data_IF_978195571302
#
_entry.id   IF_978195571302
#
_cell.length_a   1.000
_cell.length_b   1.000
_cell.length_c   1.000
_cell.angle_alpha   90.00
_cell.angle_beta   90.00
_cell.angle_gamma   90.00
#
_symmetry.space_group_name_H-M   'P 1'
#
loop_
_entity.id
_entity.type
_entity.pdbx_description
1 polymer ?
#
# COMPACT_ATOMS: atom_id res chain seq x y z
N UNK A 1 33.22 43.39 -8.12
CA UNK A 1 33.20 42.07 -9.01
C UNK A 1 32.66 40.65 -8.79
N UNK A 2 33.75 40.44 -7.39
CA UNK A 2 33.51 38.87 -6.83
C UNK A 2 32.23 38.61 -6.41
N UNK A 3 31.57 39.61 -5.54
CA UNK A 3 30.31 39.64 -5.17
C UNK A 3 28.96 39.44 -5.82
N UNK A 4 29.37 39.70 -6.84
CA UNK A 4 28.27 39.56 -8.06
C UNK A 4 28.40 38.20 -8.40
N UNK A 5 29.19 37.63 -8.97
CA UNK A 5 29.69 35.97 -9.31
C UNK A 5 29.25 35.27 -8.28
N UNK A 6 29.37 35.18 -7.01
CA UNK A 6 29.16 34.87 -5.88
C UNK A 6 27.45 34.46 -5.88
N UNK A 7 26.88 35.53 -6.23
CA UNK A 7 25.43 35.53 -5.89
C UNK A 7 24.58 34.54 -7.40
N UNK A 8 25.10 34.50 -8.21
CA UNK A 8 24.97 33.75 -9.69
C UNK A 8 25.27 32.75 -9.88
N UNK A 9 26.42 31.70 -8.69
CA UNK A 9 26.71 30.68 -9.35
C UNK A 9 25.73 29.71 -8.22
N UNK A 10 25.81 30.27 -6.94
CA UNK A 10 24.93 29.52 -5.58
C UNK A 10 24.03 29.80 -5.16
N UNK A 11 23.04 28.62 -5.78
CA UNK A 11 21.82 28.55 -5.52
C UNK A 11 21.18 28.65 -4.04
N UNK A 12 20.36 29.50 -3.33
CA UNK A 12 20.41 29.74 -1.86
C UNK A 12 20.04 28.33 -1.31
N UNK A 13 20.32 27.76 -0.08
CA UNK A 13 20.79 26.37 0.69
C UNK A 13 18.91 26.29 1.36
N UNK A 14 18.44 27.12 1.04
CA UNK A 14 16.93 27.92 1.50
C UNK A 14 16.26 27.31 0.73
N UNK A 15 16.18 27.73 -0.38
CA UNK A 15 15.36 27.34 -1.47
C UNK A 15 15.71 25.38 -1.74
N UNK A 16 16.83 24.67 -1.09
CA UNK A 16 16.74 23.87 -1.19
C UNK A 16 16.01 22.30 -0.61
N UNK A 17 16.41 23.25 0.55
CA UNK A 17 15.80 22.60 2.04
C UNK A 17 14.33 22.51 1.87
N UNK A 18 13.91 23.33 1.32
CA UNK A 18 11.93 24.12 1.30
C UNK A 18 12.03 22.81 -0.24
N UNK A 19 12.58 22.76 -1.36
CA UNK A 19 12.30 21.76 -2.14
C UNK A 19 12.83 20.45 -1.76
N UNK A 20 13.23 20.14 -0.80
CA UNK A 20 13.58 18.74 -0.43
C UNK A 20 12.30 18.27 0.67
N UNK A 21 11.91 18.99 1.66
CA UNK A 21 11.14 19.07 2.36
C UNK A 21 9.13 19.13 1.62
N UNK A 22 9.46 19.99 0.61
CA UNK A 22 8.07 19.80 -0.69
C UNK A 22 8.50 17.63 -1.27
N UNK A 23 9.73 17.66 -1.29
CA UNK A 23 9.89 16.14 -1.94
C UNK A 23 9.48 15.08 -0.92
N UNK A 24 9.35 15.54 0.22
CA UNK A 24 9.18 14.34 1.74
C UNK A 24 7.76 14.74 1.64
N UNK A 25 6.84 15.51 1.37
CA UNK A 25 5.65 15.65 1.31
C UNK A 25 4.97 15.48 0.26
N UNK A 26 5.29 15.56 -1.25
CA UNK A 26 4.47 14.40 -2.39
C UNK A 26 4.85 13.22 -1.92
N UNK A 27 5.86 12.61 -1.17
CA UNK A 27 5.70 11.08 -1.54
C UNK A 27 4.43 9.95 -0.99
N UNK A 28 3.70 10.91 -0.70
CA UNK A 28 1.82 10.32 -0.48
C UNK A 28 1.13 9.82 -1.94
N UNK A 29 1.84 10.22 -3.14
CA UNK A 29 1.56 9.67 -4.17
C UNK A 29 2.41 9.09 -4.94
N UNK A 30 2.96 7.87 -5.67
CA UNK A 30 3.54 7.70 -6.37
C UNK A 30 2.74 7.88 -7.88
N UNK A 31 3.47 8.82 -8.50
CA UNK A 31 2.93 9.00 -10.07
C UNK A 31 4.78 8.52 -10.49
N UNK A 32 4.17 7.82 -11.61
CA UNK A 32 4.62 6.83 -12.55
C UNK A 32 5.96 5.82 -12.31
N UNK A 33 5.90 4.40 -12.31
CA UNK A 33 6.97 3.56 -12.18
C UNK A 33 7.73 3.34 -13.13
N UNK A 34 8.99 3.81 -13.70
CA UNK A 34 9.96 2.83 -14.01
C UNK A 34 10.71 1.80 -13.67
N UNK A 35 9.99 0.55 -13.69
CA UNK A 35 11.20 -0.80 -14.17
C UNK A 35 10.92 -1.62 -12.65
N UNK A 36 10.40 -1.52 -11.07
CA UNK A 36 9.84 -2.70 -10.78
C UNK A 36 8.46 -2.91 -11.10
N UNK A 37 8.51 -4.57 -11.26
CA UNK A 37 7.45 -5.12 -11.49
C UNK A 37 6.20 -5.05 -10.45
N UNK A 38 5.16 -4.39 -10.65
CA UNK A 38 4.45 -3.76 -10.07
C UNK A 38 3.21 -4.89 -9.81
N UNK A 39 3.55 -5.41 -9.26
CA UNK A 39 2.91 -7.28 -9.08
C UNK A 39 1.37 -6.16 -8.51
N UNK A 40 0.48 -5.46 -9.19
CA UNK A 40 -0.62 -5.12 -9.25
C UNK A 40 -1.22 -6.41 -8.62
N UNK A 41 -1.33 -6.35 -7.05
CA UNK A 41 -2.18 -7.36 -5.96
C UNK A 41 -3.77 -6.97 -6.80
N UNK A 42 -4.44 -8.07 -7.76
CA UNK A 42 -5.55 -8.34 -8.31
C UNK A 42 -6.17 -8.50 -6.76
N UNK A 43 -6.95 -7.53 -6.19
CA UNK A 43 -7.53 -7.47 -5.65
C UNK A 43 -8.94 -8.08 -6.00
N UNK A 44 -9.58 -9.30 -5.89
CA UNK A 44 -10.79 -10.30 -6.10
C UNK A 44 -11.20 -9.38 -5.85
N UNK A 45 -12.31 -8.88 -7.61
CA UNK A 45 -13.02 -7.94 -7.48
C UNK A 45 -14.55 -8.73 -7.19
N UNK A 46 -14.47 -10.00 -6.93
CA UNK A 46 -15.85 -10.84 -6.55
C UNK A 46 -15.83 -10.60 -5.38
N UNK A 47 -16.88 -10.01 -4.53
CA UNK A 47 -17.23 -10.33 -3.09
C UNK A 47 -17.96 -11.55 -3.09
N UNK A 48 -17.62 -11.96 -1.79
CA UNK A 48 -18.71 -13.59 -1.68
C UNK A 48 -20.25 -13.32 -2.11
N UNK A 49 -20.29 -14.59 -3.08
CA UNK A 49 -21.81 -14.86 -3.96
C UNK A 49 -22.58 -14.81 -2.92
N UNK A 50 -23.21 -12.97 -2.29
CA UNK A 50 -24.55 -13.28 -1.62
C UNK A 50 -26.08 -13.77 -2.64
N UNK A 51 -25.38 -14.03 -3.84
CA UNK A 51 -26.99 -15.20 -4.73
C UNK A 51 -26.81 -16.42 -3.67
N UNK A 52 -25.96 -17.04 -3.12
CA UNK A 52 -26.12 -18.37 -2.62
C UNK A 52 -26.44 -18.48 -1.30
N UNK A 53 -26.26 -17.81 -0.61
CA UNK A 53 -27.24 -17.29 0.73
C UNK A 53 -28.68 -17.38 0.46
N UNK A 54 -29.28 -16.45 -0.61
CA UNK A 54 -29.86 -16.40 -1.51
C UNK A 54 -31.08 -17.77 -1.93
N UNK A 55 -30.18 -18.55 -2.58
CA UNK A 55 -30.65 -19.85 -2.75
C UNK A 55 -31.30 -20.65 -1.65
N UNK A 56 -30.28 -20.41 -0.67
CA UNK A 56 -30.33 -21.30 0.01
C UNK A 56 -31.57 -20.81 1.18
N UNK A 57 -32.11 -19.96 1.26
CA UNK A 57 -32.57 -18.89 1.94
C UNK A 57 -34.10 -19.91 1.19
N UNK A 58 -34.37 -19.09 -0.03
CA UNK A 58 -35.19 -19.71 -0.74
C UNK A 58 -35.52 -21.05 -1.17
N UNK A 59 -34.81 -22.13 -1.05
CA UNK A 59 -35.07 -23.60 -0.65
C UNK A 59 -35.34 -24.10 1.08
N UNK A 60 -34.83 -23.34 1.59
CA UNK A 60 -35.94 -23.56 3.09
C UNK A 60 -37.12 -23.32 2.82
N UNK A 61 -37.49 -21.98 2.35
CA UNK A 61 -38.88 -21.03 2.44
C UNK A 61 -39.74 -22.34 1.75
N UNK A 62 -39.43 -22.53 0.41
CA UNK A 62 -40.33 -23.73 0.08
C UNK A 62 -40.36 -25.22 0.54
N UNK A 63 -39.14 -25.49 1.31
CA UNK A 63 -39.69 -26.94 2.03
C UNK A 63 -40.34 -26.43 3.27
N UNK A 64 -40.58 -25.18 3.97
CA UNK A 64 -40.67 -24.86 5.25
C UNK A 64 -42.97 -24.71 4.60
N UNK A 65 -42.93 -23.96 3.06
CA UNK A 65 -44.32 -23.98 2.74
C UNK A 65 -44.91 -25.31 2.54
N UNK A 66 -44.34 -26.40 1.97
CA UNK A 66 -44.67 -27.59 1.50
C UNK A 66 -45.21 -28.65 2.75
N UNK A 67 -44.24 -28.14 3.65
CA UNK A 67 -44.30 -29.11 5.40
C UNK A 67 -45.49 -28.13 6.02
N UNK A 68 -46.11 -26.95 5.81
CA UNK A 68 -47.29 -26.55 6.56
C UNK A 68 -48.36 -27.08 6.17
N UNK A 69 -48.30 -26.84 4.78
CA UNK A 69 -49.31 -28.01 3.28
C UNK A 69 -49.43 -29.32 4.31
N UNK A 70 -48.93 -29.98 4.56
CA UNK A 70 -48.94 -31.37 4.81
C UNK A 70 -49.32 -31.60 6.16
N UNK A 71 -48.68 -30.50 6.49
CA UNK A 71 -49.55 -30.35 8.81
C UNK A 71 -50.77 -30.46 8.28
N UNK A 72 -51.29 -29.05 7.91
CA UNK A 72 -52.45 -28.94 7.64
C UNK A 72 -53.44 -30.18 7.17
N UNK A 73 -53.15 -30.64 6.03
CA UNK A 73 -54.03 -31.58 5.09
C UNK A 73 -54.14 -32.43 6.58
N UNK A 74 -53.33 -32.97 7.05
CA UNK A 74 -52.98 -34.26 7.75
C UNK A 74 -53.99 -34.05 9.25
N UNK A 75 -54.03 -33.09 9.69
CA UNK A 75 -54.86 -32.13 10.99
C UNK A 75 -56.24 -32.26 10.44
N UNK A 76 -56.66 -31.74 9.48
CA UNK A 76 -57.84 -32.26 9.32
C UNK A 76 -58.23 -32.69 8.83
N UNK A 77 -57.85 -34.34 8.67
CA UNK A 77 -58.25 -35.09 8.07
C UNK A 77 -58.82 -36.00 9.75
N UNK A 78 -57.74 -35.83 10.54
CA UNK A 78 -57.61 -36.72 11.76
C UNK A 78 -59.12 -36.64 12.57
N UNK A 79 -60.00 -35.52 12.44
CA UNK A 79 -60.56 -35.03 13.57
C UNK A 79 -62.17 -35.57 13.05
N UNK A 80 -61.97 -36.33 12.05
CA UNK A 80 -63.76 -37.02 11.28
C UNK A 80 -63.90 -38.28 12.17
N UNK A 81 -62.46 -38.98 11.81
CA UNK A 81 -63.10 -40.41 12.45
C UNK A 81 -61.76 -41.50 12.94
N UNK A 82 -62.29 -40.80 14.81
CA UNK A 82 -61.74 -41.42 16.14
C UNK A 82 -61.77 -42.62 16.31
N UNK A 83 -61.28 -43.42 15.81
CA UNK A 83 -61.18 -44.68 16.30
C UNK A 83 -60.35 -45.79 16.51
N UNK A 84 -59.28 -46.10 16.98
CA UNK A 84 -57.50 -47.13 16.52
C UNK A 84 -56.76 -46.71 15.39
N UNK A 85 -57.65 -46.35 14.25
CA UNK A 85 -56.52 -45.88 13.27
C UNK A 85 -56.17 -45.00 13.21
N UNK A 86 -55.92 -44.10 14.15
CA UNK A 86 -55.22 -42.79 14.65
C UNK A 86 -53.70 -43.00 14.80
N UNK A 87 -53.64 -44.51 15.67
CA UNK A 87 -52.31 -44.23 15.94
C UNK A 87 -51.25 -44.78 14.76
N UNK A 88 -52.00 -45.68 13.89
CA UNK A 88 -51.10 -46.07 12.49
C UNK A 88 -51.39 -45.16 11.45
N UNK A 89 -52.08 -44.46 11.56
CA UNK A 89 -51.77 -43.18 10.98
C UNK A 89 -50.36 -42.20 11.02
N UNK A 90 -51.19 -41.56 12.83
CA UNK A 90 -49.90 -40.67 13.22
C UNK A 90 -48.18 -41.44 12.71
N UNK A 91 -47.87 -42.50 12.81
CA UNK A 91 -46.80 -43.69 12.60
C UNK A 91 -46.39 -43.23 11.31
N UNK A 92 -47.34 -43.75 10.53
CA UNK A 92 -46.93 -43.30 9.13
C UNK A 92 -46.53 -42.05 8.39
N UNK A 93 -47.48 -40.87 8.60
CA UNK A 93 -46.97 -39.73 9.03
C UNK A 93 -45.52 -39.11 9.38
N UNK A 94 -44.79 -39.78 10.58
CA UNK A 94 -43.57 -39.53 10.92
C UNK A 94 -42.50 -40.57 9.88
N UNK A 95 -43.24 -41.81 9.69
CA UNK A 95 -42.28 -42.64 8.74
C UNK A 95 -42.09 -41.68 7.51
N UNK A 96 -42.95 -41.84 6.78
CA UNK A 96 -43.11 -41.02 5.25
C UNK A 96 -43.45 -39.05 5.47
N UNK A 97 -43.26 -38.86 6.38
CA UNK A 97 -43.30 -37.05 6.21
C UNK A 97 -42.21 -36.36 7.00
N UNK A 98 -42.46 -36.34 8.47
CA UNK A 98 -41.59 -35.98 9.01
C UNK A 98 -40.34 -36.46 9.30
N UNK A 99 -39.91 -37.61 8.87
CA UNK A 99 -38.51 -38.39 8.79
C UNK A 99 -38.07 -37.54 7.83
N UNK A 100 -38.51 -38.10 6.45
CA UNK A 100 -37.51 -37.60 5.75
C UNK A 100 -37.66 -35.57 5.49
N UNK A 101 -38.45 -34.71 5.59
CA UNK A 101 -38.45 -33.51 5.73
C UNK A 101 -37.52 -33.08 7.15
N UNK A 102 -37.25 -33.82 7.94
CA UNK A 102 -36.09 -33.55 9.18
C UNK A 102 -34.60 -33.64 8.67
N UNK A 103 -34.50 -35.33 7.58
CA UNK A 103 -33.14 -35.49 7.08
C UNK A 103 -33.11 -34.22 5.61
N UNK A 104 -33.71 -33.72 4.61
CA UNK A 104 -33.55 -33.00 3.96
C UNK A 104 -33.48 -31.34 4.76
N UNK A 105 -33.73 -30.73 5.69
CA UNK A 105 -33.49 -29.71 6.23
C UNK A 105 -31.87 -30.16 7.01
N UNK A 106 -31.77 -31.08 7.59
CA UNK A 106 -30.47 -31.86 8.08
C UNK A 106 -29.55 -31.09 7.19
N UNK A 107 -29.70 -31.74 5.94
CA UNK A 107 -28.46 -32.20 4.49
C UNK A 107 -28.39 -30.44 4.00
N UNK A 108 -29.36 -29.63 4.17
CA UNK A 108 -29.70 -28.13 3.30
C UNK A 108 -28.64 -27.57 4.49
N UNK A 109 -28.97 -27.68 5.73
CA UNK A 109 -27.85 -26.51 6.81
C UNK A 109 -26.31 -27.29 6.92
N UNK A 110 -26.25 -28.60 6.52
CA UNK A 110 -24.78 -28.85 6.63
C UNK A 110 -24.21 -28.14 5.16
N UNK A 111 -24.99 -28.52 4.00
CA UNK A 111 -24.63 -27.70 2.45
C UNK A 111 -24.25 -26.56 3.06
N UNK A 112 -24.96 -25.54 3.65
CA UNK A 112 -24.83 -24.30 3.90
C UNK A 112 -23.84 -24.11 4.77
N UNK A 113 -23.49 -25.16 6.16
CA UNK A 113 -22.05 -24.59 7.02
C UNK A 113 -20.99 -24.62 6.04
N UNK A 114 -20.99 -25.76 5.54
CA UNK A 114 -19.76 -26.25 4.68
C UNK A 114 -19.62 -24.82 3.61
N UNK A 115 -20.77 -24.00 3.09
CA UNK A 115 -20.37 -22.97 2.17
C UNK A 115 -20.15 -21.73 3.02
N UNK A 116 -20.66 -21.45 3.83
CA UNK A 116 -20.02 -20.25 4.72
C UNK A 116 -18.08 -20.56 5.36
N UNK A 117 -18.31 -21.93 5.67
CA UNK A 117 -16.57 -22.70 6.24
C UNK A 117 -15.89 -22.51 4.79
N UNK A 118 -15.90 -22.14 3.24
CA UNK A 118 -15.44 -22.40 2.38
C UNK A 118 -15.27 -20.52 1.53
N UNK A 119 -16.04 -19.70 2.20
CA UNK A 119 -17.07 -18.36 1.87
C UNK A 119 -15.31 -17.95 2.74
N UNK A 120 -15.39 -18.62 4.18
CA UNK A 120 -14.79 -17.55 4.84
C UNK A 120 -13.20 -17.85 4.98
N UNK A 121 -12.96 -19.15 4.32
CA UNK A 121 -11.46 -19.31 4.23
C UNK A 121 -10.93 -18.88 2.69
N UNK A 122 -11.93 -18.33 1.76
CA UNK A 122 -11.64 -17.95 0.62
C UNK A 122 -11.28 -16.06 1.11
N UNK A 123 -11.68 -15.43 2.26
CA UNK A 123 -11.69 -14.39 2.13
C UNK A 123 -10.59 -14.07 3.39
N UNK A 124 -10.10 -15.50 4.07
CA UNK A 124 -9.06 -15.19 5.02
C UNK A 124 -7.72 -15.73 4.18
N UNK A 125 -8.00 -16.13 3.24
CA UNK A 125 -7.00 -16.72 1.87
C UNK A 125 -6.53 -15.02 1.45
N UNK A 126 -7.60 -14.06 1.36
CA UNK A 126 -7.14 -12.85 0.47
C UNK A 126 -6.53 -11.91 1.65
N UNK A 127 -6.73 -12.11 2.28
CA UNK A 127 -6.58 -11.08 3.79
C UNK A 127 -4.47 -11.67 3.75
N UNK A 128 -4.74 -12.73 3.90
CA UNK A 128 -3.39 -13.54 4.08
C UNK A 128 -2.26 -12.79 2.75
N UNK A 129 -3.02 -12.83 1.94
CA UNK A 129 -1.99 -12.93 0.58
C UNK A 129 -1.83 -10.91 0.60
N UNK A 130 -2.93 -10.01 1.32
CA UNK A 130 -2.54 -8.90 1.07
C UNK A 130 -1.86 -8.63 2.03
N UNK A 131 -1.94 -9.45 3.27
CA UNK A 131 -0.98 -9.09 4.58
C UNK A 131 0.32 -9.00 3.97
N UNK A 132 0.86 -10.47 3.57
CA UNK A 132 2.13 -10.84 2.65
C UNK A 132 2.55 -9.53 1.79
N UNK A 133 1.61 -8.90 0.97
CA UNK A 133 2.04 -7.89 -0.14
C UNK A 133 2.32 -6.64 0.64
N UNK A 134 1.46 -6.31 1.76
CA UNK A 134 2.31 -5.26 2.24
C UNK A 134 3.51 -5.07 3.21
N UNK A 135 3.69 -6.36 4.25
CA UNK A 135 4.88 -6.65 4.20
C UNK A 135 6.13 -6.29 3.14
N UNK A 136 5.96 -7.44 2.42
CA UNK A 136 6.90 -6.88 1.09
C UNK A 136 7.57 -5.65 0.75
N UNK A 137 6.27 -4.83 0.44
CA UNK A 137 6.07 -3.11 0.25
C UNK A 137 6.73 -1.99 1.50
N UNK A 138 6.42 -2.54 2.68
CA UNK A 138 7.25 -1.98 3.87
C UNK A 138 8.80 -2.45 4.15
N UNK A 139 8.88 -3.45 3.33
CA UNK A 139 10.16 -4.06 3.39
C UNK A 139 11.20 -3.31 2.22
N UNK A 140 10.49 -3.06 0.99
CA UNK A 140 10.72 -2.42 -0.37
C UNK A 140 10.96 -0.51 -0.20
N UNK A 141 10.01 -0.12 0.61
CA UNK A 141 9.74 0.87 1.48
C UNK A 141 11.23 1.74 2.04
N UNK A 142 11.42 0.61 2.91
CA UNK A 142 12.80 0.84 3.79
C UNK A 142 13.83 0.50 3.26
N UNK A 143 14.28 0.01 2.56
CA UNK A 143 15.45 -0.37 1.61
C UNK A 143 15.52 1.06 1.24
N UNK A 144 14.20 1.65 0.06
CA UNK A 144 14.90 2.80 -0.71
C UNK A 144 15.32 4.23 0.45
N UNK A 145 13.82 4.07 1.17
CA UNK A 145 14.67 5.02 2.49
C UNK A 145 15.92 5.03 2.53
N UNK A 146 16.63 3.43 2.89
CA UNK A 146 18.24 3.38 3.34
C UNK A 146 18.65 4.10 2.48
N UNK A 147 18.59 4.08 1.15
CA UNK A 147 19.29 4.24 -0.25
C UNK A 147 19.35 6.07 -0.50
N UNK A 148 18.19 6.57 -0.20
CA UNK A 148 18.34 8.02 0.24
C UNK A 148 19.03 8.60 0.91
N UNK A 149 19.00 7.86 1.81
CA UNK A 149 19.74 8.47 3.31
C UNK A 149 21.08 8.46 3.00
N UNK A 150 21.45 7.12 2.47
CA UNK A 150 23.03 7.11 2.21
C UNK A 150 23.75 8.13 0.96
N UNK A 151 22.62 8.38 -0.10
CA UNK A 151 22.83 9.29 -1.45
C UNK A 151 23.09 10.69 -0.77
N UNK A 152 22.33 10.90 0.10
CA UNK A 152 22.54 12.60 1.22
C UNK A 152 23.41 12.80 1.48
N UNK A 153 23.85 11.23 2.71
CA UNK A 153 25.11 11.64 2.89
C UNK A 153 26.39 11.97 2.29
N UNK A 154 26.34 11.18 1.27
CA UNK A 154 27.37 11.31 0.12
C UNK A 154 27.87 12.83 -0.71
N UNK A 155 26.35 13.52 -1.21
CA UNK A 155 26.04 14.27 -1.59
C UNK A 155 26.56 15.64 -0.54
N UNK A 156 26.34 15.66 0.72
CA UNK A 156 26.66 16.68 1.91
C UNK A 156 28.08 16.32 1.64
N UNK A 157 29.08 14.56 1.60
CA UNK A 157 30.36 15.13 2.01
C UNK A 157 30.99 16.04 0.77
N UNK A 158 30.48 15.32 -0.71
CA UNK A 158 30.74 15.94 -2.26
C UNK A 158 30.77 17.70 -2.29
N UNK A 159 29.47 18.32 -1.34
CA UNK A 159 29.45 19.55 -1.34
C UNK A 159 30.43 20.22 -0.49
N UNK A 160 31.03 19.94 0.58
CA UNK A 160 31.88 20.23 1.39
C UNK A 160 33.06 19.88 0.77
N UNK A 161 33.41 19.10 0.21
CA UNK A 161 34.72 18.77 -0.75
C UNK A 161 34.78 19.75 -1.59
N UNK A 162 33.95 20.53 -2.66
CA UNK A 162 33.71 20.97 -3.55
C UNK A 162 33.73 22.59 -3.19
N UNK A 163 33.23 23.17 -1.97
CA UNK A 163 33.18 24.11 -1.13
C UNK A 163 35.08 24.49 -0.83
N UNK A 164 35.03 23.44 -0.20
CA UNK A 164 36.17 23.39 0.38
C UNK A 164 37.41 24.04 -0.69
N UNK A 165 37.71 23.26 -1.92
CA UNK A 165 38.85 23.39 -2.94
C UNK A 165 38.13 25.22 -3.32
N UNK A 166 37.07 25.20 -3.83
CA UNK A 166 36.54 26.90 -4.19
C UNK A 166 36.83 27.59 -2.92
N UNK A 167 37.15 27.70 -2.18
CA UNK A 167 37.81 28.40 -0.99
C UNK A 167 39.75 28.85 -1.10
N UNK A 168 39.87 27.61 -1.14
CA UNK A 168 40.85 27.71 -1.03
C UNK A 168 41.96 28.38 -2.18
N UNK A 169 41.18 27.58 -3.60
CA UNK A 169 41.30 28.39 -4.91
C UNK A 169 41.23 29.84 -4.67
N UNK A 170 40.28 30.68 -4.05
CA UNK A 170 39.97 31.57 -4.23
C UNK A 170 41.34 32.44 -3.52
N UNK A 171 41.24 32.04 -2.04
CA UNK A 171 42.43 32.20 -1.18
C UNK A 171 43.42 31.99 -1.90
N UNK A 172 44.40 31.53 -2.77
CA UNK A 172 45.72 30.80 -3.41
C UNK A 172 45.45 32.01 -4.69
N UNK A 173 43.88 32.05 -5.24
CA UNK A 173 44.51 33.08 -6.34
C UNK A 173 44.71 34.88 -5.63
N UNK A 174 44.13 35.14 -4.69
CA UNK A 174 44.18 36.21 -3.89
C UNK A 174 45.54 36.28 -3.22
N UNK A 175 45.97 35.38 -3.04
CA UNK A 175 47.70 35.53 -2.55
C UNK A 175 48.45 36.04 -3.53
N UNK A 176 48.56 35.46 -4.98
CA UNK A 176 49.45 35.27 -6.09
C UNK A 176 49.31 36.79 -6.49
N UNK A 177 47.98 37.23 -6.51
CA UNK A 177 47.20 37.98 -7.41
C UNK A 177 48.28 39.36 -6.73
N UNK A 178 48.12 39.33 -5.15
CA UNK A 178 48.98 40.29 -3.94
C UNK A 178 50.61 40.05 -4.34
N UNK A 179 51.08 39.19 -4.20
CA UNK A 179 52.23 39.08 -4.80
C UNK A 179 52.86 39.44 -6.34
N UNK A 180 51.75 39.34 -7.08
CA UNK A 180 52.19 40.17 -8.24
C UNK A 180 52.29 41.63 -8.54
N UNK A 181 51.07 42.03 -7.91
CA UNK A 181 50.98 43.49 -7.50
C UNK A 181 52.27 44.09 -6.60
N UNK A 182 52.69 43.46 -5.83
CA UNK A 182 53.90 43.87 -4.97
C UNK A 182 55.08 43.83 -6.08
N UNK A 183 55.30 42.42 -6.72
CA UNK A 183 56.41 42.62 -7.88
C UNK A 183 56.27 44.06 -8.95
N UNK A 184 55.57 43.87 -9.04
CA UNK A 184 55.19 44.92 -10.14
C UNK A 184 55.57 46.92 -9.77
N UNK A 185 54.82 46.83 -8.56
CA UNK A 185 55.53 48.03 -7.83
C UNK A 185 57.01 48.11 -7.38
N UNK A 186 57.37 47.19 -7.02
CA UNK A 186 59.31 47.02 -7.14
C UNK A 186 59.87 47.18 -8.09
N UNK A 187 59.49 46.71 -9.29
CA UNK A 187 60.17 46.50 -10.37
C UNK A 187 60.12 48.15 -11.03
N UNK A 188 58.96 48.70 -10.62
CA UNK A 188 58.56 50.14 -11.40
C UNK A 188 59.77 51.14 -10.30
N UNK A 189 59.31 51.06 -9.10
CA UNK A 189 60.58 51.42 -7.93
C UNK A 189 61.69 51.49 -8.50
N UNK A 190 62.72 50.26 -8.80
CA UNK A 190 63.80 50.04 -9.72
C UNK A 190 64.26 51.18 -10.81
N UNK A 191 63.13 50.94 -11.81
CA UNK A 191 63.74 51.72 -13.11
C UNK A 191 63.17 53.05 -13.17
N UNK A 192 62.65 53.43 -12.00
CA UNK A 192 62.53 55.10 -11.86
C UNK A 192 63.75 55.72 -11.32
N UNK A 193 64.57 54.77 -10.24
CA UNK A 193 65.55 54.82 -9.96
C UNK A 193 66.74 54.60 -10.24
N UNK A 194 66.85 54.05 -11.34
CA UNK A 194 67.79 53.98 -12.22
C UNK A 194 67.63 54.85 -13.38
N UNK A 195 66.68 55.74 -13.74
CA UNK A 195 66.44 57.19 -14.16
C UNK A 195 66.81 57.97 -13.87
N UNK A 196 67.06 58.49 -12.59
CA UNK A 196 67.13 59.51 -11.97
C UNK A 196 68.65 59.20 -11.65
N UNK A 197 69.49 58.17 -12.23
CA UNK A 197 70.58 58.40 -11.66
C UNK A 197 71.85 58.78 -13.08
N UNK A 198 70.82 58.94 -14.46
CA UNK A 198 71.61 59.14 -15.88
C UNK A 198 71.54 60.17 -15.75
#
# INVERSE_FOLDING_TARGET
>A
QLSTDFNTRFVPQTESYVEQAKRSQYSVQPDEPTNSSTTIVEVPKELPKVNMVNSCLKKLKFHLASFDIVVKERTTATSITEGTWGFEHTKACFRDDIIPFVKNLKDLFTSFDQYLIDEVSEVQNIFKQMEMAMEQNCAAKSEFQSKIETVLKENDLLLKHALGVDIVNIVVNNCMNVNCLIVNACEQCVTTESELKT
#
